data_IF_863623624976
#
_entry.id   IF_863623624976
#
_cell.length_a   1.000
_cell.length_b   1.000
_cell.length_c   1.000
_cell.angle_alpha   90.00
_cell.angle_beta   90.00
_cell.angle_gamma   90.00
#
_symmetry.space_group_name_H-M   'P 1'
#
loop_
_entity.id
_entity.type
_entity.pdbx_description
1 polymer ?
#
# COMPACT_ATOMS: atom_id res chain seq x y z
N UNK A 1 0.52 8.92 -1.02
CA UNK A 1 1.42 9.03 -1.79
C UNK A 1 0.40 8.41 -3.46
N UNK A 2 0.46 7.06 -3.59
CA UNK A 2 0.01 7.03 -4.66
C UNK A 2 -1.54 6.73 -5.12
N UNK A 3 -1.98 7.27 -3.82
CA UNK A 3 -3.61 7.50 -4.32
C UNK A 3 -3.94 9.03 -4.29
N UNK A 4 -2.64 9.93 -4.31
CA UNK A 4 -2.77 11.36 -4.55
C UNK A 4 -2.38 11.40 -5.97
N UNK A 5 -1.48 10.89 -6.48
CA UNK A 5 -0.49 10.60 -7.96
C UNK A 5 -1.68 10.00 -8.95
N UNK A 6 -2.71 9.10 -8.80
CA UNK A 6 -3.76 8.60 -9.39
C UNK A 6 -5.09 9.56 -9.47
N UNK A 7 -5.42 11.06 -8.37
CA UNK A 7 -6.12 12.13 -8.56
C UNK A 7 -7.00 11.43 -7.34
N UNK A 8 -6.87 10.21 -6.68
CA UNK A 8 -7.55 9.69 -6.14
C UNK A 8 -7.73 10.97 -4.27
N UNK A 9 -8.66 11.00 -4.15
CA UNK A 9 -8.35 11.36 -2.41
C UNK A 9 -8.55 9.98 -1.42
N UNK A 10 -7.50 9.92 -0.73
CA UNK A 10 -6.98 9.28 0.12
C UNK A 10 -7.91 9.49 1.78
N UNK A 11 -8.23 8.01 2.11
CA UNK A 11 -8.90 8.30 3.48
C UNK A 11 -8.22 6.67 4.34
N UNK A 12 -7.79 7.33 5.64
CA UNK A 12 -7.23 6.18 6.19
C UNK A 12 -8.21 5.45 6.86
N UNK A 13 -8.54 4.41 6.88
CA UNK A 13 -9.20 3.64 7.53
C UNK A 13 -8.77 2.77 8.47
N UNK A 14 -9.07 3.07 10.04
CA UNK A 14 -8.57 1.94 11.35
C UNK A 14 -9.85 1.07 11.31
N UNK A 15 -9.37 0.20 10.76
CA UNK A 15 -10.94 -1.16 11.42
C UNK A 15 -10.65 -2.27 12.83
N UNK A 16 -11.73 -2.90 12.65
CA UNK A 16 -11.41 -3.35 14.02
C UNK A 16 -11.72 -2.44 15.12
N UNK A 17 -12.06 -1.28 15.36
CA UNK A 17 -12.19 -0.05 16.27
C UNK A 17 -13.40 -0.74 17.71
N UNK A 18 -13.54 -2.13 17.22
CA UNK A 18 -14.48 -2.53 18.65
C UNK A 18 -13.41 -3.62 19.34
N UNK A 19 -12.00 -3.57 19.04
CA UNK A 19 -11.05 -4.41 19.56
C UNK A 19 -10.20 -3.68 20.15
N UNK A 20 -10.40 -2.01 20.41
CA UNK A 20 -9.29 -1.42 20.73
C UNK A 20 -9.86 -0.75 21.72
N UNK A 21 -9.41 -0.24 22.89
CA UNK A 21 -9.70 0.43 24.18
C UNK A 21 -9.90 2.05 23.98
N UNK A 22 -8.93 2.89 23.40
CA UNK A 22 -8.85 3.83 22.71
C UNK A 22 -8.50 4.23 20.66
N UNK A 23 -9.64 4.05 20.47
CA UNK A 23 -9.81 4.24 19.05
C UNK A 23 -9.62 5.64 18.48
N UNK A 24 -9.91 6.84 19.24
CA UNK A 24 -9.58 7.92 19.07
C UNK A 24 -8.39 8.65 19.22
N UNK A 25 -7.57 7.97 20.27
CA UNK A 25 -5.89 8.03 20.67
C UNK A 25 -5.50 7.77 19.02
N UNK A 26 -5.59 6.48 18.98
CA UNK A 26 -5.34 5.58 17.44
C UNK A 26 -5.62 6.67 16.41
N UNK A 27 -6.36 6.84 16.33
CA UNK A 27 -6.68 8.42 15.44
C UNK A 27 -6.00 9.30 15.12
N UNK A 28 -5.57 9.83 16.22
CA UNK A 28 -4.96 11.00 16.55
C UNK A 28 -3.51 10.88 16.16
N UNK A 29 -2.44 10.01 16.66
CA UNK A 29 -1.85 9.11 16.12
C UNK A 29 -1.23 9.56 14.55
N UNK A 30 -1.89 8.32 13.95
CA UNK A 30 -2.22 8.35 12.61
C UNK A 30 -2.74 9.46 11.97
N UNK A 31 -3.14 10.47 12.50
CA UNK A 31 -3.30 12.12 11.91
C UNK A 31 -1.96 12.98 12.13
N UNK A 32 -1.18 12.46 13.04
CA UNK A 32 -0.20 13.51 13.38
C UNK A 32 0.77 12.80 11.86
N UNK A 33 0.73 12.06 12.03
CA UNK A 33 1.90 11.00 10.83
C UNK A 33 1.25 11.43 9.35
N UNK A 34 -0.42 11.86 8.96
CA UNK A 34 -0.64 12.00 8.12
C UNK A 34 -1.81 13.44 7.63
N UNK A 35 -1.47 14.56 8.39
CA UNK A 35 -2.54 15.64 8.68
C UNK A 35 -2.79 15.98 7.62
N UNK A 36 -2.86 15.57 6.23
CA UNK A 36 -3.75 16.28 4.63
C UNK A 36 -4.85 15.27 4.46
N UNK A 37 -4.54 13.91 5.37
CA UNK A 37 -5.78 12.51 4.93
C UNK A 37 -6.64 12.68 5.97
N UNK A 38 -7.92 12.58 6.09
CA UNK A 38 -9.31 11.56 6.82
C UNK A 38 -9.15 10.52 7.02
N UNK A 39 -8.90 10.23 8.81
CA UNK A 39 -8.40 9.15 9.48
C UNK A 39 -10.23 8.94 10.23
N UNK A 40 -10.08 7.48 9.61
CA UNK A 40 -11.33 7.47 10.69
C UNK A 40 -11.32 5.93 11.12
N UNK A 41 -12.16 5.84 12.51
CA UNK A 41 -12.27 4.17 13.42
C UNK A 41 -13.28 3.56 12.88
N UNK A 42 -13.32 2.76 12.66
CA UNK A 42 -14.62 1.84 12.46
C UNK A 42 -14.30 0.57 12.48
N UNK A 43 -14.88 -0.10 12.40
CA UNK A 43 -15.91 -1.75 12.95
C UNK A 43 -16.69 -1.94 11.93
N UNK A 44 -16.26 -3.16 11.14
CA UNK A 44 -17.59 -3.69 9.99
C UNK A 44 -17.85 -4.28 10.98
N UNK A 45 -18.12 -4.71 12.14
CA UNK A 45 -19.07 -5.42 13.16
C UNK A 45 -20.09 -4.46 13.35
N UNK A 46 -19.96 -3.26 13.66
CA UNK A 46 -20.85 -2.19 14.16
C UNK A 46 -21.19 -1.45 13.05
N UNK A 47 -21.68 -1.55 12.05
CA UNK A 47 -22.15 -0.91 11.30
C UNK A 47 -22.68 0.62 10.97
N UNK A 48 -22.89 1.44 12.07
CA UNK A 48 -22.70 2.46 12.31
C UNK A 48 -22.27 3.56 11.88
N UNK A 49 -20.91 2.93 12.44
CA UNK A 49 -19.27 3.23 12.10
C UNK A 49 -19.31 3.84 10.87
N UNK A 50 -19.37 2.67 10.18
CA UNK A 50 -19.38 2.92 8.49
C UNK A 50 -20.04 3.92 7.97
N UNK A 51 -20.87 5.03 8.19
CA UNK A 51 -21.35 5.80 8.12
C UNK A 51 -20.44 6.56 7.63
N UNK A 52 -19.65 7.26 7.96
CA UNK A 52 -18.52 7.88 7.86
C UNK A 52 -18.06 7.52 6.59
N UNK A 53 -17.73 6.27 5.96
CA UNK A 53 -17.26 5.88 4.90
C UNK A 53 -17.99 6.46 3.78
N UNK A 54 -19.29 6.02 3.97
CA UNK A 54 -20.57 6.46 3.19
C UNK A 54 -20.36 7.54 2.88
N UNK A 55 -19.90 8.59 3.28
CA UNK A 55 -20.18 9.94 2.76
C UNK A 55 -18.97 10.38 2.23
N UNK A 56 -17.89 9.28 1.92
CA UNK A 56 -17.26 9.32 0.84
C UNK A 56 -17.20 8.43 0.03
N UNK A 57 -18.15 7.89 -0.09
CA UNK A 57 -18.68 6.66 -1.70
C UNK A 57 -20.19 7.27 -1.60
N UNK A 58 -20.70 8.25 -1.92
CA UNK A 58 -22.19 8.82 -2.21
C UNK A 58 -21.76 8.77 -4.13
N UNK A 59 -23.03 8.89 -4.18
CA UNK A 59 -23.64 9.12 -5.36
C UNK A 59 -22.43 9.01 -6.82
N UNK A 60 -22.29 8.66 -7.72
CA UNK A 60 -21.16 9.37 -8.60
C UNK A 60 -19.35 9.01 -8.29
N UNK A 61 -19.13 8.74 -7.01
CA UNK A 61 -18.47 8.46 -6.55
C UNK A 61 -17.67 6.57 -6.45
N UNK A 62 -16.55 6.50 -6.85
CA UNK A 62 -16.05 5.19 -6.94
C UNK A 62 -14.86 5.39 -5.89
N UNK A 63 -14.83 4.68 -5.29
CA UNK A 63 -13.68 4.03 -4.31
C UNK A 63 -13.13 2.68 -3.72
N UNK A 64 -11.65 2.43 -4.00
CA UNK A 64 -11.06 1.29 -4.18
C UNK A 64 -10.32 0.83 -2.44
N UNK A 65 -10.42 -0.26 -2.01
CA UNK A 65 -9.91 -0.35 -0.76
C UNK A 65 -8.94 -1.16 -0.56
N UNK A 66 -7.50 -1.08 -0.34
CA UNK A 66 -6.54 -0.75 -0.21
C UNK A 66 -5.82 -1.75 1.25
N UNK A 67 -4.82 -2.11 1.12
CA UNK A 67 -4.22 -2.75 2.46
C UNK A 67 -4.38 -4.47 2.68
N UNK A 68 -3.43 -4.95 3.72
CA UNK A 68 -3.35 -5.84 3.81
C UNK A 68 -3.86 -7.14 3.72
N UNK A 69 -3.67 -8.28 3.49
CA UNK A 69 -4.77 -9.39 4.24
C UNK A 69 -4.73 -9.58 5.20
N UNK A 70 -6.06 -10.01 5.32
CA UNK A 70 -7.10 -9.88 6.99
C UNK A 70 -6.90 -8.77 7.72
N UNK A 71 -7.08 -7.39 7.64
CA UNK A 71 -6.99 -6.41 7.76
C UNK A 71 -9.09 -5.92 7.64
N UNK A 72 -9.37 -6.82 6.97
CA UNK A 72 -11.06 -7.07 7.28
C UNK A 72 -11.80 -6.23 5.79
N UNK A 73 -11.15 -6.04 4.79
CA UNK A 73 -11.38 -5.30 3.21
C UNK A 73 -13.00 -6.27 3.05
N UNK A 74 -12.75 -6.95 2.94
CA UNK A 74 -14.69 -7.66 2.66
C UNK A 74 -15.50 -7.86 3.65
N UNK A 75 -14.85 -7.90 4.73
CA UNK A 75 -16.12 -7.62 5.90
C UNK A 75 -16.44 -5.91 5.97
N UNK A 76 -15.83 -5.03 5.31
CA UNK A 76 -15.78 -3.66 5.58
C UNK A 76 -17.25 -3.74 4.03
N UNK A 77 -16.57 -4.23 3.07
CA UNK A 77 -17.35 -4.37 1.89
C UNK A 77 -18.62 -4.80 2.21
N UNK A 78 -18.71 -6.19 2.54
CA UNK A 78 -20.11 -6.81 3.14
C UNK A 78 -21.15 -5.78 3.98
N UNK A 79 -20.77 -5.23 4.94
CA UNK A 79 -20.84 -4.69 5.88
C UNK A 79 -21.45 -3.22 4.86
N UNK A 80 -21.28 -2.27 4.41
CA UNK A 80 -21.54 -1.56 3.31
C UNK A 80 -22.06 -1.97 2.07
N UNK A 81 -22.47 -2.90 1.93
CA UNK A 81 -23.30 -3.71 0.98
C UNK A 81 -24.79 -3.85 1.71
N UNK A 82 -24.78 -4.22 3.06
CA UNK A 82 -25.52 -4.68 4.07
C UNK A 82 -26.29 -6.25 3.92
N UNK A 83 -25.19 -6.71 2.90
CA UNK A 83 -24.82 -8.65 3.08
C UNK A 83 -23.76 -9.14 2.52
N UNK A 84 -24.03 -10.75 3.41
CA UNK A 84 -22.71 -11.21 2.18
C UNK A 84 -22.45 -11.11 1.03
N UNK A 85 -21.74 -10.40 0.65
CA UNK A 85 -21.67 -10.64 -1.02
C UNK A 85 -20.20 -11.38 -1.35
N UNK A 86 -19.19 -10.94 0.23
CA UNK A 86 -18.06 -11.38 -0.10
C UNK A 86 -17.51 -12.73 0.86
N UNK A 87 -17.18 -13.67 0.35
CA UNK A 87 -16.80 -14.73 1.10
C UNK A 87 -15.92 -14.19 2.57
N UNK A 88 -16.40 -14.21 3.24
CA UNK A 88 -14.75 -13.61 4.12
C UNK A 88 -14.46 -15.08 5.02
N UNK A 89 -13.51 -15.67 5.05
CA UNK A 89 -12.75 -16.63 5.82
C UNK A 89 -12.36 -15.85 7.09
N UNK A 90 -12.61 -16.57 8.11
CA UNK A 90 -12.26 -16.46 9.37
C UNK A 90 -10.44 -17.03 9.08
N UNK A 91 -9.84 -15.69 10.05
CA UNK A 91 -7.96 -16.22 9.67
C UNK A 91 -7.88 -16.98 10.82
N UNK A 92 -7.47 -18.48 10.17
CA UNK A 92 -6.96 -19.52 11.00
C UNK A 92 -5.63 -19.59 11.51
N UNK A 93 -5.15 -19.44 12.57
CA UNK A 93 -3.54 -18.94 12.42
C UNK A 93 -2.79 -19.82 12.20
N UNK A 94 -3.25 -20.95 11.99
CA UNK A 94 -2.29 -22.28 11.20
C UNK A 94 -2.09 -22.16 9.95
N UNK A 95 -2.33 -22.16 8.53
CA UNK A 95 -2.11 -22.15 7.51
C UNK A 95 -1.57 -21.07 6.44
N UNK A 96 0.22 -21.00 6.64
CA UNK A 96 0.74 -20.04 6.18
C UNK A 96 0.91 -20.56 4.22
N UNK A 97 0.25 -20.93 4.37
CA UNK A 97 -0.67 -21.44 2.68
C UNK A 97 -1.31 -20.92 2.08
N UNK A 98 -1.70 -19.45 2.05
CA UNK A 98 -2.52 -18.93 1.70
C UNK A 98 -2.89 -19.55 0.27
N UNK A 99 -4.29 -20.35 -0.22
CA UNK A 99 -4.66 -20.22 -0.85
C UNK A 99 -6.17 -18.77 -1.65
N UNK A 100 -5.37 -17.82 -2.36
CA UNK A 100 -5.80 -17.30 -2.58
C UNK A 100 -7.64 -17.49 -3.07
N UNK A 101 -8.58 -16.48 -1.93
CA UNK A 101 -10.40 -16.79 -2.30
C UNK A 101 -11.04 -16.05 -3.19
N UNK A 102 -10.07 -14.86 -3.99
CA UNK A 102 -11.10 -14.56 -4.80
C UNK A 102 -9.55 -14.02 -5.54
N UNK A 103 -9.51 -14.12 -7.09
CA UNK A 103 -8.65 -14.25 -8.18
C UNK A 103 -9.32 -12.85 -9.14
N UNK A 104 -10.23 -12.48 -8.10
CA UNK A 104 -11.15 -11.40 -9.70
C UNK A 104 -11.02 -10.11 -8.95
N UNK A 105 -10.73 -9.29 -9.50
CA UNK A 105 -11.49 -7.76 -8.94
C UNK A 105 -12.85 -7.50 -9.56
N UNK A 106 -13.48 -7.04 -8.36
CA UNK A 106 -15.29 -6.90 -8.52
C UNK A 106 -15.35 -5.56 -8.82
N UNK A 107 -16.12 -5.34 -9.32
CA UNK A 107 -16.82 -3.94 -9.11
C UNK A 107 -18.11 -4.25 -8.24
N UNK A 108 -18.31 -3.45 -7.10
CA UNK A 108 -19.77 -3.53 -6.07
C UNK A 108 -20.36 -2.01 -5.87
N UNK A 109 -21.79 -2.08 -6.45
CA UNK A 109 -22.55 -1.18 -6.42
C UNK A 109 -23.08 -1.13 -4.98
N UNK A 110 -23.01 0.27 -3.95
CA UNK A 110 -23.61 0.56 -2.81
C UNK A 110 -24.99 0.75 -3.43
N UNK A 111 -25.56 0.62 -1.89
CA UNK A 111 -26.89 0.99 -2.46
C UNK A 111 -27.37 2.35 -2.32
N UNK A 112 -26.45 3.43 -1.71
CA UNK A 112 -26.26 4.64 -1.52
C UNK A 112 -25.61 5.61 -3.07
N UNK A 113 -25.64 4.14 -4.25
CA UNK A 113 -25.55 4.97 -5.48
C UNK A 113 -23.60 4.92 -5.59
N UNK A 114 -22.72 4.55 -5.12
CA UNK A 114 -21.56 4.56 -5.33
C UNK A 114 -21.16 3.57 -5.71
N UNK A 115 -19.56 3.19 -6.08
CA UNK A 115 -19.31 2.05 -6.66
C UNK A 115 -18.13 1.92 -5.55
N UNK A 116 -17.48 0.80 -5.57
CA UNK A 116 -16.28 -0.05 -4.42
C UNK A 116 -15.87 -1.15 -5.40
N UNK A 117 -14.37 -0.86 -5.97
CA UNK A 117 -13.60 -1.62 -6.39
C UNK A 117 -13.00 -2.76 -5.23
N UNK A 118 -13.41 -3.77 -5.16
CA UNK A 118 -12.82 -5.34 -4.66
C UNK A 118 -11.40 -5.13 -4.95
N UNK A 119 -10.42 -4.96 -4.20
CA UNK A 119 -9.19 -5.50 -5.22
C UNK A 119 -8.72 -6.54 -4.33
N UNK A 120 -8.89 -8.14 -4.86
CA UNK A 120 -8.50 -9.05 -3.91
C UNK A 120 -6.97 -9.13 -4.01
N UNK A 121 -5.85 -8.85 -2.52
CA UNK A 121 -4.64 -9.55 -2.44
C UNK A 121 -4.07 -8.55 -3.12
N UNK A 122 -3.66 -7.24 -2.78
CA UNK A 122 -3.00 -5.84 -3.29
C UNK A 122 -2.20 -5.85 -2.37
N UNK A 123 -1.16 -7.10 -1.71
CA UNK A 123 -0.19 -7.07 -0.58
C UNK A 123 0.64 -6.31 -0.28
N UNK A 124 0.77 -5.53 -2.11
CA UNK A 124 1.69 -4.75 -2.05
C UNK A 124 1.87 -3.70 -2.99
N UNK A 125 0.76 -2.30 -2.76
CA UNK A 125 1.18 -0.85 -3.35
C UNK A 125 2.76 -0.63 -3.74
N UNK A 126 3.47 -1.20 -4.76
CA UNK A 126 4.66 -1.36 -4.94
C UNK A 126 4.84 0.45 -5.39
N UNK A 127 5.67 1.16 -4.30
CA UNK A 127 6.13 2.29 -4.84
C UNK A 127 6.23 2.27 -5.98
N UNK A 128 6.22 2.56 -7.19
CA UNK A 128 6.91 2.48 -7.94
C UNK A 128 7.31 3.67 -8.50
N UNK A 129 7.21 5.28 -7.68
CA UNK A 129 8.29 6.37 -8.45
C UNK A 129 8.60 6.40 -7.26
N UNK A 130 9.78 6.89 -8.14
CA UNK A 130 11.11 7.73 -6.85
C UNK A 130 10.31 9.17 -6.33
N UNK A 131 9.42 9.72 -7.18
CA UNK A 131 8.76 11.10 -6.57
C UNK A 131 8.17 11.12 -5.40
N UNK A 132 7.11 10.21 -5.34
CA UNK A 132 6.58 10.29 -4.49
C UNK A 132 7.06 10.05 -3.22
N UNK A 133 7.97 9.47 -2.74
CA UNK A 133 8.37 9.24 -1.48
C UNK A 133 9.03 11.03 -1.01
N UNK A 134 9.66 11.69 -2.04
CA UNK A 134 10.19 13.21 -1.83
C UNK A 134 8.75 14.12 -1.69
N UNK A 135 7.65 14.03 -2.32
CA UNK A 135 6.70 14.60 -2.13
C UNK A 135 5.89 14.46 -1.13
N UNK A 136 6.09 13.26 -0.10
CA UNK A 136 5.47 13.12 0.99
C UNK A 136 6.67 13.83 2.17
N UNK A 137 7.87 13.60 1.96
CA UNK A 137 8.22 13.55 3.02
C UNK A 137 9.50 14.71 2.57
N UNK A 138 8.71 16.20 2.46
CA UNK A 138 9.25 17.75 1.80
C UNK A 138 10.70 17.34 2.74
N UNK A 139 9.43 17.93 4.03
CA UNK A 139 10.42 18.57 5.50
C UNK A 139 11.93 17.36 5.46
N UNK A 140 11.39 16.24 5.75
CA UNK A 140 12.88 15.89 5.46
C UNK A 140 13.71 15.50 4.15
N UNK A 141 13.21 15.70 2.99
CA UNK A 141 14.35 15.81 1.63
C UNK A 141 14.86 16.68 1.84
N UNK A 142 14.08 18.14 2.13
CA UNK A 142 14.58 19.53 2.16
C UNK A 142 15.85 19.96 3.37
N UNK A 143 16.02 19.26 4.60
CA UNK A 143 17.10 18.96 5.23
C UNK A 143 18.02 18.08 4.77
N UNK A 144 17.62 16.71 4.13
CA UNK A 144 18.56 15.53 3.35
C UNK A 144 19.39 16.39 2.47
N UNK A 145 19.05 17.58 1.24
CA UNK A 145 20.10 18.29 0.76
C UNK A 145 20.92 18.90 1.63
N UNK A 146 20.90 19.39 2.62
CA UNK A 146 21.63 20.03 3.46
C UNK A 146 22.95 19.14 3.78
N UNK A 147 22.29 17.23 3.68
CA UNK A 147 23.44 16.74 4.36
C UNK A 147 25.16 17.06 3.53
N UNK A 148 25.87 16.81 4.29
CA UNK A 148 27.48 16.80 4.03
C UNK A 148 27.55 15.73 2.95
N UNK A 149 26.65 14.83 2.62
CA UNK A 149 27.24 13.32 1.85
C UNK A 149 25.88 13.52 1.28
N UNK A 150 26.35 13.03 -0.06
CA UNK A 150 24.52 13.14 -1.28
C UNK A 150 24.22 11.53 -1.04
N UNK A 151 24.57 10.16 -0.78
CA UNK A 151 24.39 9.79 -0.45
C UNK A 151 24.16 9.22 1.46
N UNK A 152 24.06 9.92 1.92
CA UNK A 152 23.48 10.33 3.55
C UNK A 152 22.12 9.33 3.72
N UNK A 153 22.47 8.14 4.55
CA UNK A 153 21.68 7.87 4.81
C UNK A 153 20.52 7.95 6.28
N UNK A 154 20.54 9.21 6.33
CA UNK A 154 20.84 9.74 7.95
C UNK A 154 20.28 9.00 9.32
N UNK A 155 21.80 8.33 9.53
CA UNK A 155 21.34 7.12 10.48
C UNK A 155 22.89 7.97 11.35
N UNK A 156 23.99 7.11 11.18
CA UNK A 156 25.06 8.24 11.96
C UNK A 156 26.25 8.88 11.33
N UNK A 157 26.21 9.11 10.10
CA UNK A 157 26.78 9.92 9.19
C UNK A 157 26.55 11.28 9.76
N UNK A 158 28.19 11.74 10.05
CA UNK A 158 28.81 12.71 10.73
C UNK A 158 28.22 13.91 9.92
N UNK A 159 27.64 15.09 10.15
CA UNK A 159 27.09 16.38 8.98
C UNK A 159 25.77 16.11 8.81
N UNK A 160 25.33 14.87 9.04
CA UNK A 160 23.63 15.04 8.62
C UNK A 160 22.68 15.73 9.28
N UNK A 161 21.89 16.61 8.72
CA UNK A 161 21.34 17.22 8.95
C UNK A 161 19.65 17.07 9.09
N UNK A 162 19.44 15.79 8.48
CA UNK A 162 18.34 15.19 9.50
C UNK A 162 18.23 14.86 10.56
N UNK A 163 19.15 13.72 11.11
CA UNK A 163 19.43 14.16 12.57
C UNK A 163 20.28 15.02 13.54
N UNK A 164 20.32 16.18 13.23
CA UNK A 164 20.80 17.36 13.50
C UNK A 164 19.35 18.31 13.75
N UNK A 165 18.52 17.69 12.80
CA UNK A 165 17.26 18.41 12.79
C UNK A 165 16.38 17.97 14.00
N UNK A 166 16.33 16.26 13.89
CA UNK A 166 15.68 15.38 15.48
C UNK A 166 16.20 15.53 16.74
N UNK A 167 17.61 16.04 16.46
CA UNK A 167 18.39 16.18 18.00
C UNK A 167 18.29 17.73 18.43
N UNK A 168 17.72 18.73 17.77
CA UNK A 168 16.64 19.87 17.94
C UNK A 168 15.78 19.78 18.09
N UNK A 169 14.85 19.23 17.81
CA UNK A 169 13.39 19.01 17.94
C UNK A 169 12.39 19.13 16.76
N UNK A 170 13.29 20.21 15.52
CA UNK A 170 12.44 20.49 14.64
C UNK A 170 12.05 19.34 13.54
N UNK A 171 12.39 17.99 13.45
CA UNK A 171 11.82 17.16 13.11
C UNK A 171 11.66 16.07 13.77
N UNK A 172 10.22 15.36 14.00
CA UNK A 172 9.94 14.50 14.79
C UNK A 172 10.32 13.47 14.68
N UNK A 173 10.75 12.40 15.81
CA UNK A 173 11.85 11.29 15.25
C UNK A 173 11.21 9.89 14.79
N UNK A 174 9.66 10.06 15.29
CA UNK A 174 8.90 8.84 14.11
C UNK A 174 8.95 9.58 13.53
N UNK A 175 9.00 10.98 12.52
CA UNK A 175 8.93 11.26 11.21
C UNK A 175 9.95 10.72 10.00
N UNK A 176 11.17 10.69 11.17
CA UNK A 176 12.10 10.16 10.06
C UNK A 176 12.44 8.30 10.41
N UNK A 177 11.72 8.09 11.36
CA UNK A 177 11.66 6.71 11.25
C UNK A 177 10.57 6.15 10.31
N UNK A 178 9.44 6.65 9.77
CA UNK A 178 8.86 6.22 9.38
C UNK A 178 9.02 6.51 7.68
N UNK A 179 10.47 7.66 7.19
CA UNK A 179 10.97 7.83 6.56
C UNK A 179 11.90 6.81 5.94
N UNK A 180 12.61 6.40 6.97
CA UNK A 180 13.74 5.16 6.85
C UNK A 180 12.61 3.97 6.25
N UNK A 181 11.36 3.46 7.07
CA UNK A 181 10.92 2.24 7.02
C UNK A 181 10.32 2.26 5.34
N UNK A 182 10.48 3.55 4.79
CA UNK A 182 8.99 3.51 3.37
C UNK A 182 10.54 3.41 2.65
N UNK A 183 11.42 4.23 2.60
CA UNK A 183 12.41 4.29 1.93
C UNK A 183 13.43 2.74 1.95
N UNK A 184 13.39 2.19 3.01
CA UNK A 184 13.50 0.21 2.98
C UNK A 184 12.82 -0.18 1.88
N UNK A 185 11.12 -0.66 2.55
CA UNK A 185 10.99 -1.20 1.57
C UNK A 185 10.40 -0.64 0.12
N UNK A 186 11.05 0.53 -0.58
CA UNK A 186 11.06 1.03 -1.65
C UNK A 186 12.40 0.33 -2.12
N UNK A 187 13.55 0.23 -1.51
CA UNK A 187 14.78 -0.35 -2.29
C UNK A 187 14.66 -1.87 -2.35
N UNK A 188 14.00 -2.54 -1.19
CA UNK A 188 13.33 -3.76 -1.45
C UNK A 188 12.83 -4.16 -2.34
N UNK A 189 11.73 -3.47 -2.85
CA UNK A 189 10.97 -3.44 -3.92
C UNK A 189 11.34 -3.29 -5.47
N UNK A 190 12.37 -2.22 -5.58
CA UNK A 190 13.32 -1.85 -6.43
C UNK A 190 14.00 -3.63 -6.74
N UNK A 191 14.74 -4.20 -5.89
CA UNK A 191 15.39 -4.99 -6.20
C UNK A 191 15.04 -6.69 -6.46
N UNK A 192 13.72 -6.58 -5.70
CA UNK A 192 13.21 -7.53 -6.38
C UNK A 192 12.62 -7.37 -7.51
N UNK A 193 12.06 -6.01 -8.10
CA UNK A 193 11.99 -5.82 -9.67
C UNK A 193 13.18 -6.39 -10.66
N UNK A 194 14.17 -6.10 -10.32
CA UNK A 194 15.68 -6.38 -10.80
C UNK A 194 15.80 -7.53 -10.52
N UNK A 195 15.66 -8.65 -10.07
CA UNK A 195 15.77 -9.96 -9.55
C UNK A 195 14.81 -10.57 -10.77
N UNK A 196 13.24 -10.24 -11.12
CA UNK A 196 12.49 -10.52 -11.55
C UNK A 196 12.49 -10.27 -13.14
N UNK A 197 13.03 -9.05 -13.37
CA UNK A 197 13.30 -8.78 -14.70
C UNK A 197 14.30 -9.93 -15.12
N UNK A 198 15.71 -9.66 -14.12
CA UNK A 198 16.51 -10.62 -15.00
C UNK A 198 16.12 -12.12 -14.94
N UNK A 199 15.37 -12.51 -14.51
CA UNK A 199 14.64 -14.06 -14.25
C UNK A 199 13.97 -14.17 -15.62
N UNK A 200 13.05 -13.02 -15.97
CA UNK A 200 11.99 -13.18 -17.12
C UNK A 200 13.07 -13.33 -18.43
N UNK A 201 13.87 -12.07 -18.38
CA UNK A 201 15.00 -12.10 -19.42
C UNK A 201 15.90 -13.43 -20.06
N UNK A 202 16.37 -14.13 -18.95
CA UNK A 202 16.93 -15.72 -18.96
C UNK A 202 15.71 -16.37 -19.30
N UNK A 203 14.24 -16.49 -19.01
CA UNK A 203 13.70 -17.21 -19.71
C UNK A 203 12.99 -16.95 -20.79
N UNK A 204 13.08 -15.78 -21.84
CA UNK A 204 12.55 -15.58 -22.56
C UNK A 204 13.99 -15.73 -23.47
N UNK A 205 15.26 -15.95 -22.97
CA UNK A 205 16.24 -15.91 -23.99
C UNK A 205 16.15 -17.46 -24.11
N UNK A 206 16.00 -18.56 -23.39
CA UNK A 206 15.85 -19.98 -23.44
C UNK A 206 14.94 -20.21 -24.30
N UNK A 207 13.73 -19.54 -24.17
CA UNK A 207 12.17 -19.90 -25.40
C UNK A 207 12.92 -19.41 -26.73
N UNK A 208 13.48 -18.47 -27.06
CA UNK A 208 13.83 -17.91 -28.58
C UNK A 208 15.54 -18.92 -28.77
N UNK A 209 15.92 -18.99 -28.20
CA UNK A 209 16.93 -20.44 -28.11
C UNK A 209 16.27 -21.78 -28.65
N UNK A 210 15.57 -22.41 -28.01
CA UNK A 210 14.48 -23.20 -28.23
C UNK A 210 13.90 -23.13 -29.13
N UNK A 211 13.32 -22.36 -29.97
CA UNK A 211 12.45 -21.75 -30.93
C UNK A 211 13.49 -22.23 -32.35
N UNK A 212 14.57 -21.59 -32.41
CA UNK A 212 15.74 -20.97 -33.12
C UNK A 212 16.32 -22.29 -33.69
N UNK A 213 16.08 -23.32 -32.52
CA UNK A 213 16.92 -24.94 -32.68
C UNK A 213 16.15 -25.75 -33.19
N UNK A 214 14.82 -25.11 -33.25
CA UNK A 214 13.73 -26.18 -33.60
C UNK A 214 13.44 -25.38 -35.16
N UNK A 215 13.51 -24.26 -35.75
CA UNK A 215 13.40 -24.01 -36.71
C UNK A 215 14.35 -24.53 -37.79
N UNK A 216 15.53 -24.57 -36.90
CA UNK A 216 17.16 -24.97 -38.06
C UNK A 216 17.06 -26.48 -38.09
N UNK A 217 16.47 -27.37 -37.21
CA UNK A 217 16.32 -28.56 -37.68
C UNK A 217 15.47 -29.41 -38.83
N UNK A 218 13.87 -27.93 -38.35
CA UNK A 218 12.95 -28.08 -39.48
C UNK A 218 13.52 -28.28 -40.82
N UNK A 219 14.34 -26.89 -41.12
CA UNK A 219 15.00 -26.50 -42.34
C UNK A 219 16.30 -27.83 -42.44
N UNK A 220 16.45 -28.43 -41.67
CA UNK A 220 17.68 -29.37 -42.51
C UNK A 220 17.03 -30.91 -42.27
N UNK A 221 15.99 -30.81 -42.88
CA UNK A 221 15.33 -31.99 -43.60
C UNK A 221 14.23 -31.87 -44.46
N UNK A 222 14.66 -30.78 -45.31
CA UNK A 222 14.40 -30.56 -46.78
C UNK A 222 15.10 -31.22 -47.78
#
# INVERSE_FOLDING_TARGET
>A
MVAWESGATPVIVLNKADLVDDPDGAVEEVRALAPAVDVHAVSARRPETLDLLRGHLGLGKTGALLGSSGVGKSSIVNSLVGHDLIRTHQVRESDSRGRHTSTHRQLVMLPGGGLLIDTPGMRELQLWDTGSLSETFTDVTDLAAQCRFRDCRHRDEPGCAVTAAVASGELPEARLESFRKLDAEREHAARQQDERALIERKRQGRVGAKALRKHLKDKGRG
#
